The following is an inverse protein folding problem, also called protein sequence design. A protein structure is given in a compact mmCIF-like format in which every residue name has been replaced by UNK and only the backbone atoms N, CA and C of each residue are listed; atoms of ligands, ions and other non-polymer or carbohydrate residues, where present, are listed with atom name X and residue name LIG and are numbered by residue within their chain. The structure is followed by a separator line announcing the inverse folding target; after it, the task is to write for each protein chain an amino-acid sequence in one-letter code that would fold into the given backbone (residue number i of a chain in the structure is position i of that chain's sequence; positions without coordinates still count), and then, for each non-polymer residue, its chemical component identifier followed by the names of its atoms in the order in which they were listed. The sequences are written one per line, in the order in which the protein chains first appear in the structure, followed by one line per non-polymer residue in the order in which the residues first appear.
data_IF_405094022107
#
_entry.id   IF_405094022107
#
_cell.length_a   1.000
_cell.length_b   1.000
_cell.length_c   1.000
_cell.angle_alpha   90.00
_cell.angle_beta   90.00
_cell.angle_gamma   90.00
#
_symmetry.space_group_name_H-M   'P 1'
#
loop_
_entity.id
_entity.type
_entity.pdbx_description
1 polymer ?
#
# COMPACT_ATOMS: atom_id res chain seq x y z
N UNK A 1 8.15 2.21 3.39
CA UNK A 1 9.37 2.85 4.23
C UNK A 1 10.68 2.87 3.58
N UNK A 2 11.22 3.47 4.53
CA UNK A 2 12.81 3.87 3.67
C UNK A 2 13.67 4.04 5.04
N UNK A 3 14.38 3.62 4.35
CA UNK A 3 16.05 3.26 5.51
C UNK A 3 17.20 4.07 4.91
N UNK A 4 17.61 5.19 5.80
CA UNK A 4 19.06 5.83 5.32
C UNK A 4 20.68 5.35 5.43
N UNK A 5 20.83 3.68 5.97
CA UNK A 5 21.78 3.20 6.10
C UNK A 5 22.51 3.81 7.28
N UNK A 6 22.04 4.83 8.57
CA UNK A 6 23.01 5.22 9.10
C UNK A 6 22.81 4.05 10.46
N UNK A 7 23.60 3.97 10.94
CA UNK A 7 23.91 3.01 12.40
C UNK A 7 22.93 3.61 13.24
N UNK A 8 22.02 2.64 13.88
CA UNK A 8 21.03 3.23 15.10
C UNK A 8 20.17 4.01 14.39
N UNK A 9 20.02 4.50 13.10
CA UNK A 9 18.77 4.87 12.91
C UNK A 9 17.61 3.67 12.64
N UNK A 10 16.45 4.23 13.22
CA UNK A 10 15.08 3.14 13.32
C UNK A 10 14.12 3.85 11.32
N UNK A 11 13.90 2.37 11.04
CA UNK A 11 13.34 2.81 9.53
C UNK A 11 12.01 3.68 9.59
N UNK A 12 11.98 4.55 8.71
CA UNK A 12 10.63 5.04 8.85
C UNK A 12 9.21 4.77 7.65
N UNK A 13 8.44 4.84 8.22
CA UNK A 13 6.99 4.53 7.40
C UNK A 13 6.57 5.84 7.13
N UNK A 14 6.24 6.15 5.60
CA UNK A 14 5.43 7.40 5.25
C UNK A 14 3.88 6.89 4.97
N UNK A 15 3.26 7.25 4.98
CA UNK A 15 1.73 6.71 5.68
C UNK A 15 1.52 7.68 4.34
N UNK A 16 0.68 7.60 3.30
CA UNK A 16 -0.29 8.61 2.04
C UNK A 16 -1.26 7.34 1.71
N UNK A 17 -1.82 6.68 2.03
CA UNK A 17 -2.99 5.92 1.77
C UNK A 17 -4.17 6.86 1.32
N UNK A 18 -4.92 6.20 0.72
CA UNK A 18 -6.74 7.02 0.30
C UNK A 18 -7.19 7.64 1.50
N UNK A 19 -7.59 9.03 1.40
CA UNK A 19 -8.04 9.38 2.60
C UNK A 19 -9.54 9.42 1.86
N UNK A 20 -10.55 9.13 3.24
CA UNK A 20 -11.96 9.64 2.81
C UNK A 20 -12.09 10.82 2.62
N UNK A 21 -13.37 11.39 2.01
CA UNK A 21 -14.21 12.98 2.53
C UNK A 21 -14.18 12.95 4.05
N UNK A 22 -14.33 14.51 4.32
CA UNK A 22 -14.50 14.75 6.14
C UNK A 22 -16.02 14.39 6.08
N UNK A 23 -16.91 14.22 4.87
CA UNK A 23 -18.67 14.32 4.48
C UNK A 23 -18.65 13.05 4.11
N UNK A 24 -17.75 12.16 4.68
CA UNK A 24 -17.51 10.57 4.14
C UNK A 24 -19.51 10.05 4.44
N UNK A 25 -19.70 9.33 3.94
CA UNK A 25 -21.31 8.31 3.83
C UNK A 25 -20.99 7.15 3.99
N UNK A 26 -21.65 6.40 4.83
CA UNK A 26 -21.64 4.86 4.70
C UNK A 26 -21.93 4.18 3.42
N UNK A 27 -20.89 3.73 3.14
CA UNK A 27 -20.69 2.90 1.34
C UNK A 27 -20.53 3.60 0.56
N UNK A 28 -20.23 5.03 0.70
CA UNK A 28 -18.98 5.70 -0.09
C UNK A 28 -17.35 4.68 -0.31
N UNK A 29 -17.34 4.25 -1.83
CA UNK A 29 -16.03 3.83 -2.10
C UNK A 29 -14.83 4.64 -2.52
N UNK A 30 -14.58 6.46 -2.40
CA UNK A 30 -14.12 6.82 -3.11
C UNK A 30 -13.08 7.30 -1.86
N UNK A 31 -12.24 8.22 -2.39
CA UNK A 31 -11.29 8.56 -1.83
C UNK A 31 -10.10 9.81 -2.22
N UNK A 32 -9.67 10.51 -1.77
CA UNK A 32 -8.46 11.43 -2.66
C UNK A 32 -7.04 10.44 -2.36
N UNK A 33 -6.65 10.47 -3.86
CA UNK A 33 -5.52 9.64 -3.94
C UNK A 33 -3.85 10.14 -3.37
N UNK A 34 -3.45 9.89 -2.24
CA UNK A 34 -2.31 10.25 -1.51
C UNK A 34 -1.02 9.86 -1.89
N UNK A 35 -0.72 9.45 -3.52
CA UNK A 35 0.48 9.07 -3.87
C UNK A 35 1.41 10.32 -3.92
N UNK A 36 1.02 10.94 -5.04
CA UNK A 36 1.80 12.19 -5.49
C UNK A 36 2.01 12.94 -4.48
N UNK A 37 1.63 13.03 -2.90
CA UNK A 37 2.11 14.24 -1.57
C UNK A 37 2.99 13.34 -1.55
N UNK A 38 2.72 11.97 -0.71
CA UNK A 38 3.35 10.65 -0.55
C UNK A 38 5.14 10.90 -1.18
N UNK A 39 4.89 10.72 -2.06
CA UNK A 39 6.20 10.62 -3.29
C UNK A 39 7.09 12.02 -3.00
N UNK A 40 6.28 12.91 -3.04
CA UNK A 40 7.09 14.44 -2.97
C UNK A 40 7.29 14.42 -1.14
N UNK A 41 6.56 14.10 -0.21
CA UNK A 41 7.32 14.20 1.19
C UNK A 41 8.20 13.80 1.59
N UNK A 42 8.18 12.34 1.06
CA UNK A 42 8.93 11.07 1.35
C UNK A 42 10.58 11.53 0.44
N UNK A 43 10.49 11.92 -0.64
CA UNK A 43 11.39 12.51 -1.49
C UNK A 43 12.10 13.93 -1.13
N UNK A 44 11.89 14.64 -0.54
CA UNK A 44 11.90 15.96 0.13
C UNK A 44 12.55 15.50 1.39
N UNK A 45 12.51 14.91 2.06
CA UNK A 45 13.27 14.60 3.06
C UNK A 45 14.51 13.32 3.34
N UNK A 46 13.89 12.49 2.50
CA UNK A 46 15.48 11.55 2.01
C UNK A 46 15.79 11.54 0.72
N UNK A 47 15.17 12.13 -0.58
CA UNK A 47 15.61 12.30 -1.74
C UNK A 47 16.95 13.04 -1.68
N UNK A 48 18.10 12.19 -2.86
CA UNK A 48 19.13 13.00 -2.93
C UNK A 48 19.55 13.48 -4.21
N UNK A 49 18.34 12.75 -5.16
CA UNK A 49 18.68 13.63 -6.54
C UNK A 49 17.33 14.60 -6.61
N UNK A 50 17.50 15.55 -7.31
CA UNK A 50 16.50 16.55 -7.62
C UNK A 50 15.10 16.17 -8.49
N UNK A 51 14.06 15.98 -7.99
CA UNK A 51 12.88 15.69 -8.06
C UNK A 51 12.66 15.79 -9.64
N UNK A 52 12.61 16.68 -10.09
CA UNK A 52 12.25 17.39 -11.72
C UNK A 52 13.55 16.54 -11.93
N UNK A 53 14.27 16.34 -12.09
CA UNK A 53 15.49 15.07 -12.78
C UNK A 53 15.01 13.93 -12.22
N UNK A 54 14.41 13.52 -11.79
CA UNK A 54 13.74 12.22 -11.83
C UNK A 54 12.38 11.99 -12.63
N UNK A 55 11.59 13.41 -12.60
CA UNK A 55 10.77 13.17 -13.48
C UNK A 55 10.81 13.24 -15.07
N UNK A 56 12.03 14.11 -15.64
CA UNK A 56 12.62 13.86 -16.79
C UNK A 56 13.02 12.39 -17.36
N UNK A 57 13.21 11.74 -16.50
CA UNK A 57 13.49 10.04 -16.45
C UNK A 57 12.31 9.34 -17.12
N UNK A 58 11.13 9.88 -15.99
CA UNK A 58 9.60 9.24 -16.18
C UNK A 58 9.05 9.79 -17.51
N UNK A 59 8.84 10.97 -17.13
CA UNK A 59 7.90 11.93 -18.85
C UNK A 59 7.89 11.27 -19.56
N UNK A 60 9.04 10.78 -20.26
CA UNK A 60 9.50 9.86 -21.73
C UNK A 60 8.98 8.44 -21.68
N UNK A 61 8.53 7.98 -20.59
CA UNK A 61 7.93 6.62 -20.40
C UNK A 61 6.99 6.84 -20.48
N UNK A 62 6.07 7.80 -20.15
CA UNK A 62 4.53 7.83 -20.41
C UNK A 62 4.37 8.32 -21.58
N UNK A 63 5.12 9.58 -22.35
CA UNK A 63 5.17 10.44 -23.67
C UNK A 63 5.61 9.38 -24.96
N UNK A 64 7.00 8.50 -25.04
CA UNK A 64 7.03 7.94 -25.82
C UNK A 64 6.90 6.29 -25.99
N UNK A 65 6.20 6.09 -24.87
CA UNK A 65 5.61 4.81 -24.56
C UNK A 65 6.38 3.73 -24.13
N UNK A 66 6.25 2.72 -23.51
CA UNK A 66 6.81 1.53 -22.95
C UNK A 66 6.27 0.13 -23.59
N UNK A 67 6.91 -1.28 -24.02
CA UNK A 67 6.28 -2.23 -24.27
C UNK A 67 5.79 -2.71 -23.13
N UNK A 68 4.79 -3.27 -23.45
CA UNK A 68 3.74 -4.66 -23.06
C UNK A 68 4.36 -6.20 -22.56
N UNK A 69 4.65 -5.72 -21.48
CA UNK A 69 5.56 -7.61 -21.22
C UNK A 69 4.09 -8.25 -21.27
N UNK A 70 4.56 -9.48 -20.71
CA UNK A 70 3.96 -10.86 -20.59
C UNK A 70 2.97 -10.71 -19.32
N UNK A 71 3.19 -9.98 -18.00
CA UNK A 71 2.59 -10.05 -17.00
C UNK A 71 1.49 -9.21 -17.06
N UNK A 72 1.74 -7.53 -17.55
CA UNK A 72 0.78 -6.53 -18.10
C UNK A 72 -0.32 -7.38 -18.91
N UNK A 73 0.05 -8.12 -20.20
CA UNK A 73 -0.78 -8.63 -20.61
C UNK A 73 -1.83 -9.69 -19.96
N UNK A 74 -1.16 -10.42 -19.29
CA UNK A 74 -1.69 -11.54 -18.07
C UNK A 74 -2.87 -11.16 -16.90
N UNK A 75 -2.23 -9.74 -16.71
CA UNK A 75 -3.15 -8.51 -15.91
C UNK A 75 -4.46 -8.58 -16.09
N UNK A 76 -4.08 -7.74 -17.68
CA UNK A 76 -5.34 -7.19 -18.26
C UNK A 76 -6.60 -7.95 -18.63
N UNK A 77 -5.99 -9.47 -19.19
CA UNK A 77 -6.86 -10.39 -19.53
C UNK A 77 -7.66 -10.71 -17.90
N UNK A 78 -6.77 -11.09 -17.01
CA UNK A 78 -7.54 -11.85 -15.61
C UNK A 78 -8.41 -10.02 -14.74
N UNK A 79 -8.15 -8.73 -14.93
CA UNK A 79 -8.54 -7.73 -14.37
C UNK A 79 -8.90 -6.51 -15.02
N UNK A 80 -8.47 -6.57 -16.81
CA UNK A 80 -8.92 -5.69 -17.23
C UNK A 80 -10.47 -5.18 -18.19
N UNK A 81 -11.45 -6.12 -17.32
CA UNK A 81 -12.73 -5.78 -17.87
C UNK A 81 -13.72 -4.37 -17.03
N UNK A 82 -13.00 -3.82 -16.51
CA UNK A 82 -13.37 -2.77 -15.63
C UNK A 82 -12.36 -1.54 -15.69
N UNK A 83 -11.51 -1.52 -16.87
CA UNK A 83 -10.85 -0.76 -17.50
C UNK A 83 -11.42 0.08 -18.38
N UNK A 84 -11.43 1.25 -18.55
CA UNK A 84 -12.40 2.02 -19.80
C UNK A 84 -11.58 1.73 -20.95
N UNK A 85 -12.15 1.16 -21.77
CA UNK A 85 -12.10 1.08 -23.20
C UNK A 85 -11.28 1.73 -24.26
N UNK A 86 -11.66 3.36 -23.62
CA UNK A 86 -10.92 4.37 -24.51
C UNK A 86 -9.46 4.46 -23.54
N UNK A 87 -8.91 3.61 -23.14
CA UNK A 87 -7.86 3.55 -21.72
C UNK A 87 -6.72 3.65 -22.96
N UNK A 88 -5.52 3.78 -22.92
CA UNK A 88 -3.98 3.90 -23.42
C UNK A 88 -4.13 2.20 -23.57
N UNK A 89 -4.50 1.28 -22.59
CA UNK A 89 -4.29 -0.29 -22.67
C UNK A 89 -5.68 -0.69 -23.19
N UNK A 90 -6.50 -0.41 -24.24
CA UNK A 90 -7.10 -1.18 -25.63
C UNK A 90 -6.67 -0.50 -26.63
N UNK A 91 -6.84 -1.47 -27.68
CA UNK A 91 -7.18 -0.82 -29.02
C UNK A 91 -8.37 -1.54 -30.08
N UNK A 92 -9.35 -0.21 -29.55
CA UNK A 92 -10.75 -0.62 -29.88
C UNK A 92 -11.29 -1.55 -28.48
N UNK A 93 -12.03 -2.70 -28.69
CA UNK A 93 -12.42 -3.86 -27.92
C UNK A 93 -11.14 -4.57 -27.37
N UNK A 94 -10.11 -4.51 -27.82
CA UNK A 94 -9.23 -5.91 -27.44
C UNK A 94 -8.04 -4.64 -26.45
N UNK A 95 -7.65 -5.52 -25.44
CA UNK A 95 -6.53 -4.67 -24.58
C UNK A 95 -5.38 -5.30 -25.29
N UNK A 96 -4.26 -4.19 -25.02
CA UNK A 96 -2.83 -4.73 -25.43
C UNK A 96 -2.48 -5.90 -25.10
N UNK A 97 -1.42 -6.32 -26.27
CA UNK A 97 -0.41 -7.52 -25.73
C UNK A 97 1.13 -7.41 -25.76
N UNK A 98 1.65 -8.49 -25.09
CA UNK A 98 3.17 -8.39 -25.15
C UNK A 98 3.84 -7.77 -26.13
N UNK A 99 4.25 -7.22 -26.47
CA UNK A 99 5.13 -6.30 -27.89
C UNK A 99 4.31 -5.19 -28.23
N UNK A 100 3.49 -4.67 -27.62
CA UNK A 100 2.92 -3.57 -27.50
C UNK A 100 3.37 -2.40 -27.04
N UNK A 101 3.08 -1.27 -28.00
CA UNK A 101 3.40 0.08 -27.07
C UNK A 101 2.57 1.19 -26.48
N UNK A 102 2.59 0.95 -25.64
CA UNK A 102 1.77 1.75 -24.80
C UNK A 102 1.88 3.14 -24.52
N UNK A 103 1.31 4.10 -24.89
CA UNK A 103 1.36 5.54 -24.58
C UNK A 103 0.40 6.44 -24.08
N UNK A 104 1.26 7.12 -23.05
CA UNK A 104 -0.26 7.83 -21.88
C UNK A 104 -0.08 9.12 -21.99
N UNK A 105 -0.11 10.05 -22.99
CA UNK A 105 0.20 11.24 -23.09
C UNK A 105 -0.69 12.16 -22.41
N UNK A 106 -1.96 11.85 -21.84
CA UNK A 106 -2.60 12.30 -20.83
C UNK A 106 -1.48 12.16 -18.84
N UNK A 107 -1.01 11.35 -18.94
CA UNK A 107 -0.37 11.15 -17.76
C UNK A 107 0.97 12.22 -18.01
N UNK A 108 1.71 12.01 -19.13
CA UNK A 108 2.58 12.95 -19.29
C UNK A 108 2.68 14.21 -19.33
N UNK A 109 1.32 14.44 -19.41
CA UNK A 109 1.20 16.57 -19.32
C UNK A 109 0.94 16.30 -18.02
N UNK A 110 0.36 15.91 -17.39
CA UNK A 110 0.04 15.71 -15.67
C UNK A 110 1.17 15.71 -15.22
N UNK A 111 2.05 14.74 -15.23
CA UNK A 111 3.95 14.87 -14.84
C UNK A 111 4.49 16.30 -14.99
N UNK A 112 4.28 16.23 -15.95
CA UNK A 112 4.86 18.09 -16.99
C UNK A 112 4.74 18.62 -15.66
N UNK A 113 3.37 19.49 -15.63
CA UNK A 113 2.45 20.25 -14.88
C UNK A 113 3.03 19.62 -13.21
N UNK A 114 2.65 19.15 -13.24
CA UNK A 114 3.58 18.30 -11.59
C UNK A 114 5.04 18.69 -11.13
N UNK A 115 6.07 17.95 -12.38
CA UNK A 115 7.35 18.78 -12.22
C UNK A 115 7.65 20.58 -12.33
N UNK A 116 7.02 21.08 -13.09
CA UNK A 116 7.09 22.67 -13.13
C UNK A 116 6.18 23.26 -12.01
N UNK A 117 5.27 22.66 -11.30
CA UNK A 117 4.30 23.69 -10.38
C UNK A 117 4.15 22.54 -8.87
N UNK A 118 4.84 21.43 -9.02
CA UNK A 118 4.45 20.99 -7.77
C UNK A 118 3.67 19.94 -7.19
N UNK A 119 3.37 19.20 -6.73
CA UNK A 119 2.40 18.44 -5.85
C UNK A 119 1.08 19.18 -5.87
N UNK A 120 0.93 20.48 -5.65
CA UNK A 120 -0.26 21.05 -5.39
C UNK A 120 -0.61 21.40 -6.39
N UNK A 121 0.12 21.32 -7.61
CA UNK A 121 -1.26 21.01 -8.70
C UNK A 121 -1.84 20.20 -9.07
N UNK A 122 -1.58 18.75 -8.28
CA UNK A 122 -2.51 17.49 -8.42
C UNK A 122 -3.41 18.01 -7.20
N UNK A 123 -3.71 18.52 -6.19
CA UNK A 123 -4.26 18.75 -5.08
C UNK A 123 -5.31 19.92 -5.20
N UNK A 124 -4.75 20.75 -5.84
CA UNK A 124 -5.62 22.32 -6.38
C UNK A 124 -5.83 22.23 -7.50
N UNK A 125 -5.14 22.00 -8.79
CA UNK A 125 -5.83 22.24 -10.08
C UNK A 125 -6.74 20.97 -10.50
N UNK A 126 -6.04 19.38 -10.37
CA UNK A 126 -6.90 18.54 -10.58
C UNK A 126 -8.12 18.10 -9.29
N UNK A 127 -7.79 18.39 -8.24
CA UNK A 127 -8.72 18.30 -6.97
C UNK A 127 -9.51 19.14 -7.39
N UNK A 128 -9.82 20.00 -7.67
CA UNK A 128 -11.23 20.80 -8.32
C UNK A 128 -11.62 20.58 -9.51
N UNK A 129 -11.12 19.73 -10.53
CA UNK A 129 -12.09 19.20 -11.44
C UNK A 129 -12.41 17.97 -10.96
N UNK A 130 -11.82 17.50 -10.26
CA UNK A 130 -12.27 15.96 -10.15
C UNK A 130 -13.42 15.96 -9.09
N UNK A 131 -13.29 17.14 -8.10
CA UNK A 131 -14.28 17.38 -6.98
C UNK A 131 -15.54 17.50 -7.86
N UNK A 132 -15.86 18.52 -8.98
CA UNK A 132 -16.91 18.80 -9.86
C UNK A 132 -17.69 17.80 -10.75
N UNK A 133 -16.59 16.44 -10.84
CA UNK A 133 -17.10 15.84 -11.57
C UNK A 133 -17.70 14.38 -11.04
N UNK A 134 -17.60 14.51 -9.61
CA UNK A 134 -17.82 13.72 -8.92
C UNK A 134 -19.36 14.61 -7.83
N UNK A 135 -19.52 15.42 -7.90
CA UNK A 135 -20.57 16.07 -7.18
C UNK A 135 -20.57 16.36 -6.11
N UNK A 136 -19.03 16.63 -5.86
CA UNK A 136 -18.30 17.18 -4.55
C UNK A 136 -18.60 15.48 -3.60
N UNK A 137 -18.68 14.83 -4.09
CA UNK A 137 -18.51 13.23 -2.93
C UNK A 137 -17.08 13.70 -2.58
N UNK A 138 -16.14 13.89 -3.19
CA UNK A 138 -15.03 14.18 -2.89
C UNK A 138 -14.93 16.28 -2.92
N UNK A 139 -14.63 16.69 -2.20
CA UNK A 139 -14.70 18.34 -1.78
C UNK A 139 -13.20 18.63 -1.95
N UNK A 140 -12.86 20.24 -2.56
CA UNK A 140 -11.85 20.72 -2.75
C UNK A 140 -10.97 20.88 -1.59
N UNK A 141 -11.62 20.93 -0.34
CA UNK A 141 -11.29 20.81 0.94
C UNK A 141 -10.54 19.33 0.67
N UNK A 142 -11.23 18.61 0.86
CA UNK A 142 -10.43 17.19 1.24
C UNK A 142 -9.24 16.65 0.52
N UNK A 143 -8.88 17.48 -1.25
CA UNK A 143 -7.73 17.61 -1.45
C UNK A 143 -6.93 18.17 -1.17
N UNK A 144 -7.28 19.76 -0.58
CA UNK A 144 -6.40 20.26 0.00
C UNK A 144 -5.67 20.13 1.15
N UNK A 145 -6.06 19.87 2.34
CA UNK A 145 -6.03 19.39 3.82
C UNK A 145 -5.38 17.67 3.50
N UNK A 146 -5.21 17.11 2.00
CA UNK A 146 -4.69 15.71 2.58
C UNK A 146 -2.72 16.21 2.97
N UNK A 147 -2.56 15.05 3.86
CA UNK A 147 -1.41 14.65 3.98
C UNK A 147 -0.57 13.61 4.68
N UNK A 148 0.04 13.67 4.11
CA UNK A 148 1.21 12.46 4.30
C UNK A 148 1.62 11.98 5.87
N UNK A 149 1.81 11.11 6.55
CA UNK A 149 1.87 10.96 7.90
C UNK A 149 3.24 9.86 7.73
N UNK A 150 4.30 10.58 8.47
CA UNK A 150 5.23 9.88 8.88
C UNK A 150 5.31 9.10 10.43
N UNK A 151 5.45 8.23 10.57
CA UNK A 151 5.30 7.41 11.96
C UNK A 151 6.66 6.34 12.18
N UNK A 152 6.72 5.97 12.76
CA UNK A 152 8.69 5.20 13.19
C UNK A 152 8.18 3.60 12.48
N UNK A 153 8.96 3.06 12.00
CA UNK A 153 8.45 1.54 11.66
C UNK A 153 8.42 0.55 13.16
N UNK A 154 7.28 0.07 13.41
CA UNK A 154 7.67 -1.54 14.10
C UNK A 154 8.66 -2.71 13.71
N UNK A 155 8.98 -3.09 14.54
CA UNK A 155 9.96 -4.07 14.09
C UNK A 155 9.95 -5.34 15.52
N UNK A 156 10.71 -6.66 15.23
CA UNK A 156 11.00 -7.55 15.94
C UNK A 156 11.52 -7.97 15.62
N UNK A 157 12.77 -9.00 16.23
CA UNK A 157 13.84 -10.11 15.75
C UNK A 157 13.12 -11.06 15.30
N UNK A 158 14.07 -11.83 14.76
CA UNK A 158 13.24 -12.98 13.70
C UNK A 158 14.32 -13.82 13.39
N UNK A 159 14.83 -14.86 13.74
CA UNK A 159 16.11 -15.46 13.24
C UNK A 159 17.69 -14.97 13.33
N UNK A 160 17.78 -14.09 14.05
CA UNK A 160 18.84 -13.00 14.79
C UNK A 160 18.93 -12.00 13.88
N UNK A 161 18.14 -11.61 13.28
CA UNK A 161 17.76 -10.38 12.55
C UNK A 161 16.89 -9.51 13.00
N UNK A 162 16.80 -7.96 13.02
CA UNK A 162 16.00 -7.10 13.03
C UNK A 162 15.18 -6.99 12.16
N UNK A 163 13.30 -7.53 12.22
CA UNK A 163 12.92 -7.43 10.62
C UNK A 163 11.72 -6.15 11.22
N UNK A 164 11.58 -4.89 10.29
CA UNK A 164 11.25 -3.75 10.35
C UNK A 164 9.72 -3.45 9.17
N UNK A 165 8.65 -3.33 9.61
CA UNK A 165 7.52 -3.17 8.87
C UNK A 165 6.84 -1.77 8.67
N UNK A 166 6.30 -1.60 8.10
CA UNK A 166 4.92 -0.11 8.76
C UNK A 166 4.12 -0.33 9.14
N UNK A 167 3.61 0.50 10.19
CA UNK A 167 2.88 0.38 11.58
C UNK A 167 1.33 0.36 11.04
N UNK A 168 0.60 -0.02 12.01
CA UNK A 168 -0.59 0.64 11.86
C UNK A 168 -0.81 2.21 11.08
N UNK A 169 -2.12 1.90 10.19
CA UNK A 169 -2.64 0.69 10.03
C UNK A 169 -2.98 0.13 8.64
N UNK A 170 -1.36 0.10 8.52
CA UNK A 170 -1.20 -1.00 7.65
C UNK A 170 -0.68 -1.89 8.32
N UNK A 171 -0.94 -3.62 7.49
CA UNK A 171 -0.84 -4.89 8.22
C UNK A 171 0.70 -5.21 8.69
N UNK A 172 1.74 -3.99 8.78
CA UNK A 172 3.04 -4.82 9.15
C UNK A 172 3.03 -5.19 10.51
N UNK A 173 2.24 -5.18 11.75
CA UNK A 173 2.74 -5.43 13.09
C UNK A 173 1.68 -7.01 12.63
N UNK A 174 0.82 -6.93 12.11
CA UNK A 174 0.39 -8.88 11.73
C UNK A 174 1.29 -9.45 11.53
N UNK A 175 2.15 -9.02 10.34
CA UNK A 175 3.02 -9.91 9.69
C UNK A 175 4.41 -10.23 10.66
N UNK A 176 4.56 -9.22 11.71
CA UNK A 176 5.68 -9.07 12.34
C UNK A 176 5.24 -10.58 13.54
N UNK A 177 3.84 -10.19 14.03
CA UNK A 177 3.15 -11.55 14.48
C UNK A 177 2.95 -12.33 14.13
N UNK A 178 2.89 -12.72 12.74
CA UNK A 178 3.21 -13.99 12.14
C UNK A 178 4.88 -14.67 12.09
N UNK A 179 5.50 -13.91 11.68
CA UNK A 179 7.48 -14.21 11.81
C UNK A 179 7.72 -14.54 13.55
N UNK A 180 6.97 -14.27 14.62
CA UNK A 180 7.16 -14.64 15.74
C UNK A 180 6.91 -15.99 16.11
N UNK A 181 5.49 -15.90 15.99
CA UNK A 181 4.84 -17.13 15.88
C UNK A 181 5.52 -18.16 15.37
N UNK A 182 5.80 -18.45 14.05
CA UNK A 182 6.94 -19.23 13.46
C UNK A 182 8.18 -19.62 13.44
N UNK A 183 8.40 -18.35 14.02
CA UNK A 183 10.24 -18.75 14.91
C UNK A 183 9.95 -19.54 16.53
N UNK A 184 8.75 -19.47 17.58
CA UNK A 184 8.30 -19.74 18.63
C UNK A 184 7.76 -21.56 17.67
N UNK A 185 7.11 -21.61 16.85
CA UNK A 185 6.72 -22.80 16.93
C UNK A 185 7.87 -23.84 16.39
N UNK A 186 8.88 -22.95 15.48
CA UNK A 186 10.38 -23.77 15.22
C UNK A 186 9.89 -24.30 14.08
N UNK A 187 8.77 -23.86 13.15
CA UNK A 187 8.41 -24.26 11.81
C UNK A 187 9.07 -25.18 11.01
N UNK A 188 10.62 -24.36 10.62
CA UNK A 188 11.70 -24.59 9.72
C UNK A 188 11.99 -26.51 10.20
N UNK A 189 11.75 -26.98 11.27
CA UNK A 189 12.03 -28.46 11.64
C UNK A 189 10.62 -29.28 11.35
N UNK A 190 10.06 -28.64 11.18
CA UNK A 190 8.60 -29.61 11.02
C UNK A 190 8.68 -30.59 9.96
N UNK A 191 7.43 -31.67 10.27
CA UNK A 191 7.22 -32.28 9.16
C UNK A 191 5.83 -31.53 7.99
N UNK A 192 5.97 -31.72 7.31
CA UNK A 192 4.77 -30.80 6.29
C UNK A 192 3.60 -30.97 6.75
N UNK A 193 2.78 -31.93 7.86
CA UNK A 193 1.82 -31.88 7.99
C UNK A 193 1.46 -30.91 9.54
N UNK A 194 2.75 -30.58 10.43
CA UNK A 194 2.79 -30.14 11.41
C UNK A 194 3.08 -28.44 11.05
N UNK A 195 4.06 -28.35 9.56
CA UNK A 195 4.07 -26.93 9.46
C UNK A 195 2.77 -26.28 9.06
N UNK A 196 1.94 -27.36 7.65
CA UNK A 196 0.66 -26.62 7.49
C UNK A 196 0.17 -26.43 9.06
N UNK A 197 -0.16 -26.82 10.01
CA UNK A 197 -0.87 -26.70 11.04
C UNK A 197 -0.35 -25.06 11.41
N UNK A 198 0.70 -24.99 11.85
CA UNK A 198 1.46 -24.12 12.34
C UNK A 198 1.00 -23.01 11.49
N UNK A 199 1.27 -22.71 10.46
CA UNK A 199 1.05 -21.79 9.22
C UNK A 199 -0.31 -21.17 9.48
N UNK A 200 -1.65 -22.47 9.52
CA UNK A 200 -2.98 -21.91 9.73
C UNK A 200 -3.14 -21.43 11.17
N UNK A 201 -2.48 -22.10 12.08
CA UNK A 201 -2.38 -21.31 13.77
C UNK A 201 -1.89 -19.70 13.08
N UNK A 202 -1.40 -19.41 13.25
CA UNK A 202 -0.66 -18.25 12.92
C UNK A 202 -0.78 -17.39 12.41
N UNK A 203 -1.56 -17.57 10.79
CA UNK A 203 -2.61 -17.02 10.39
C UNK A 203 -3.37 -16.59 11.15
N UNK A 204 -4.02 -17.82 11.68
CA UNK A 204 -5.64 -17.09 12.30
C UNK A 204 -5.42 -16.07 13.39
N UNK A 205 -4.18 -16.15 14.45
CA UNK A 205 -3.62 -15.17 15.26
C UNK A 205 -3.90 -13.78 14.59
N UNK A 206 -3.26 -13.74 13.38
CA UNK A 206 -3.17 -12.66 13.02
C UNK A 206 -4.41 -12.07 12.26
N UNK A 207 -5.54 -12.92 11.84
CA UNK A 207 -6.59 -12.28 11.22
C UNK A 207 -7.71 -11.93 12.69
N UNK A 208 -7.56 -12.57 13.69
CA UNK A 208 -7.88 -12.43 15.07
C UNK A 208 -7.68 -11.00 15.44
N UNK A 209 -7.02 -10.64 15.46
CA UNK A 209 -5.94 -8.99 15.71
C UNK A 209 -6.00 -7.99 14.53
N UNK A 210 -6.84 -8.50 13.58
CA UNK A 210 -7.19 -7.26 12.44
C UNK A 210 -7.45 -6.13 12.72
N UNK A 211 -8.52 -6.15 13.97
CA UNK A 211 -9.02 -5.01 14.25
C UNK A 211 -7.62 -3.53 14.83
N UNK A 212 -6.76 -4.40 15.56
CA UNK A 212 -5.16 -3.50 15.89
C UNK A 212 -5.12 -2.89 14.23
N UNK A 213 -5.30 -3.49 13.36
CA UNK A 213 -4.68 -3.03 12.05
C UNK A 213 -5.86 -1.90 11.45
N UNK A 214 -6.80 -2.47 11.88
CA UNK A 214 -8.15 -1.63 11.07
C UNK A 214 -8.06 -0.22 12.01
N UNK A 215 -8.08 -0.17 13.33
CA UNK A 215 -8.47 0.61 14.65
C UNK A 215 -7.84 1.66 14.73
N UNK A 216 -7.99 2.96 15.29
CA UNK A 216 -7.35 3.85 15.83
C UNK A 216 -6.06 3.68 16.71
N UNK A 217 -6.32 2.85 17.03
CA UNK A 217 -5.32 2.77 17.87
C UNK A 217 -3.83 2.22 17.59
N UNK A 218 -2.64 2.84 18.42
CA UNK A 218 -1.61 2.29 17.43
C UNK A 218 -0.86 1.15 17.91
N UNK A 219 -0.32 0.56 16.96
CA UNK A 219 0.57 -0.41 17.01
C UNK A 219 1.26 -0.61 18.59
N UNK A 220 0.91 -0.91 19.61
CA UNK A 220 1.92 -1.04 20.68
C UNK A 220 3.23 -2.27 20.71
N UNK A 221 4.25 -1.93 21.02
CA UNK A 221 4.93 -3.27 21.14
C UNK A 221 4.26 -4.44 22.14
N UNK A 222 3.47 -4.24 22.70
CA UNK A 222 2.95 -4.98 23.61
C UNK A 222 2.52 -6.49 22.71
N UNK A 223 1.66 -6.07 21.74
CA UNK A 223 0.87 -6.74 20.38
C UNK A 223 2.21 -7.49 19.87
N UNK A 224 3.43 -7.30 20.11
CA UNK A 224 4.40 -8.04 19.75
C UNK A 224 5.41 -8.88 20.61
N UNK A 225 4.73 -8.55 22.48
CA UNK A 225 5.26 -9.49 23.50
C UNK A 225 5.03 -11.04 23.30
N UNK A 226 5.78 -11.86 24.04
CA UNK A 226 6.17 -13.67 23.52
C UNK A 226 4.75 -13.40 24.11
N UNK A 227 4.56 -12.58 25.95
CA UNK A 227 3.05 -13.17 26.32
C UNK A 227 1.84 -12.82 25.73
N UNK A 228 1.78 -11.93 25.01
CA UNK A 228 0.71 -11.66 24.19
C UNK A 228 0.58 -13.02 23.34
N UNK A 229 1.37 -13.11 22.25
CA UNK A 229 1.45 -14.20 21.22
C UNK A 229 1.12 -15.64 21.27
N UNK A 230 1.48 -15.89 22.96
CA UNK A 230 1.14 -17.22 23.21
C UNK A 230 -0.22 -17.23 23.72
N UNK A 231 -1.07 -15.99 24.66
CA UNK A 231 -2.11 -16.19 25.13
C UNK A 231 -3.19 -15.85 23.75
N UNK A 232 -2.60 -15.41 22.50
CA UNK A 232 -3.82 -15.24 21.28
C UNK A 232 -3.25 -16.98 20.75
N UNK A 233 -2.31 -17.51 20.56
CA UNK A 233 -2.20 -19.02 20.25
C UNK A 233 -2.85 -20.12 21.18
N UNK A 234 -3.05 -19.84 22.52
CA UNK A 234 -3.60 -20.29 23.32
C UNK A 234 -5.07 -20.58 23.37
N UNK A 235 -6.19 -19.21 22.12
CA UNK A 235 -7.33 -19.28 22.55
C UNK A 235 -7.80 -20.09 20.62
N UNK A 236 -6.42 -20.11 19.60
CA UNK A 236 -6.80 -21.14 18.18
C UNK A 236 -7.04 -22.03 18.52
N UNK A 237 -8.34 -22.84 18.20
CA UNK A 237 -8.69 -24.49 18.46
C UNK A 237 -8.76 -24.70 16.65
N UNK A 238 -7.38 -25.53 16.50
CA UNK A 238 -7.24 -26.30 15.05
C UNK A 238 -8.25 -26.99 14.96
N UNK A 239 -9.30 -26.57 13.87
CA UNK A 239 -10.23 -27.35 13.60
C UNK A 239 -12.40 -26.30 13.35
N UNK A 240 -11.93 -25.48 14.24
CA UNK A 240 -13.01 -24.12 13.56
C UNK A 240 -12.59 -23.29 12.84
N UNK A 241 -13.29 -23.68 11.42
CA UNK A 241 -12.89 -22.32 10.26
C UNK A 241 -13.33 -20.72 11.25
N UNK A 242 -12.57 -20.16 11.33
CA UNK A 242 -13.15 -19.13 11.67
C UNK A 242 -14.18 -18.68 10.62
N UNK A 243 -15.56 -18.59 11.26
CA UNK A 243 -15.99 -17.11 10.55
C UNK A 243 -15.77 -15.73 10.38
N UNK A 244 -14.19 -15.76 9.52
CA UNK A 244 -13.65 -14.50 9.20
C UNK A 244 -14.60 -14.59 7.57
N UNK A 245 -15.76 -13.65 7.40
CA UNK A 245 -16.16 -13.32 6.11
C UNK A 245 -14.72 -12.81 5.32
N UNK A 246 -15.17 -12.68 4.53
CA UNK A 246 -13.71 -12.80 3.14
C UNK A 246 -14.89 -11.50 2.56
N UNK A 247 -14.90 -10.27 2.68
CA UNK A 247 -14.74 -9.24 1.67
C UNK A 247 -13.85 -8.47 1.72
N UNK A 248 -13.27 -8.73 0.41
CA UNK A 248 -12.26 -8.22 -0.69
C UNK A 248 -12.90 -7.60 -1.42
#
# INVERSE_FOLDING_TARGET
LTYNGKENETPKAYEYKTMSSYEYKEGDKIGVPGLVRGLHDMHEKEGKMDEKKILDYVIPLAKDGFEVDSELERSLKLYGRDIDHNSPFYKGNKSVREGDIVKQDKLANTLTKIKDKGPDYFYEDIGKSVSKQLDNKLTERDFKEFKTEEKEAVSTDYKNNQVYSAPNPLGGTLMLQGLKIDEKENVDNMDRNNFITAMIKSRDVMYSNRDIVNGTEPSSEEHLSDEYLLGELNKVNVGTAAEGGSDF
#
